data_IF_074062985986
#
_entry.id   IF_074062985986
#
_cell.length_a   1.000
_cell.length_b   1.000
_cell.length_c   1.000
_cell.angle_alpha   90.00
_cell.angle_beta   90.00
_cell.angle_gamma   90.00
#
_symmetry.space_group_name_H-M   'P 1'
#
loop_
_entity.id
_entity.type
_entity.pdbx_description
1 polymer ?
#
# COMPACT_ATOMS: atom_id res chain seq x y z
N UNK A 1 -25.02 14.62 7.90
CA UNK A 1 -26.44 14.11 7.49
C UNK A 1 -26.11 12.58 7.88
N UNK A 2 -26.49 12.07 8.85
CA UNK A 2 -26.56 10.61 9.21
C UNK A 2 -27.96 10.16 8.65
N UNK A 3 -27.88 9.43 7.13
CA UNK A 3 -29.38 8.86 7.20
C UNK A 3 -29.32 7.40 7.74
N UNK A 4 -30.37 7.32 8.85
CA UNK A 4 -31.11 6.05 9.07
C UNK A 4 -31.35 4.92 8.29
N UNK A 5 -30.72 3.91 7.85
CA UNK A 5 -30.81 2.59 6.59
C UNK A 5 -31.01 1.70 8.23
N UNK A 6 -32.83 1.11 7.76
CA UNK A 6 -33.17 0.06 8.16
C UNK A 6 -33.00 -1.23 7.58
N UNK A 7 -31.60 -2.04 8.42
CA UNK A 7 -31.67 -3.43 7.82
C UNK A 7 -32.57 -4.29 8.31
N UNK A 8 -32.17 -5.51 7.83
CA UNK A 8 -32.19 -6.61 8.47
C UNK A 8 -31.79 -7.19 9.47
N UNK A 9 -32.08 -7.43 10.91
CA UNK A 9 -30.99 -7.84 11.88
C UNK A 9 -30.05 -8.66 11.86
N UNK A 10 -30.40 -9.96 10.77
CA UNK A 10 -29.14 -10.90 10.42
C UNK A 10 -28.24 -10.29 9.39
N UNK A 11 -28.49 -9.79 8.59
CA UNK A 11 -27.46 -8.75 7.45
C UNK A 11 -26.56 -7.96 8.32
N UNK A 12 -26.93 -7.10 9.43
CA UNK A 12 -26.23 -6.44 10.46
C UNK A 12 -25.04 -7.18 10.94
N UNK A 13 -25.67 -8.76 11.71
CA UNK A 13 -24.96 -9.16 12.74
C UNK A 13 -23.43 -9.94 11.37
N UNK A 14 -24.10 -10.07 10.56
CA UNK A 14 -23.25 -10.97 9.47
C UNK A 14 -21.97 -10.03 8.97
N UNK A 15 -22.06 -8.62 9.16
CA UNK A 15 -21.29 -7.57 8.87
C UNK A 15 -20.37 -7.35 10.05
N UNK A 16 -20.22 -7.70 10.95
CA UNK A 16 -19.98 -7.43 12.58
C UNK A 16 -18.49 -7.63 12.55
N UNK A 17 -18.21 -8.62 11.95
CA UNK A 17 -16.65 -9.48 11.57
C UNK A 17 -16.20 -9.04 10.51
N UNK A 18 -16.44 -8.30 9.69
CA UNK A 18 -15.64 -7.49 8.81
C UNK A 18 -14.85 -6.21 9.27
N UNK A 19 -13.92 -6.09 9.04
CA UNK A 19 -12.95 -4.95 9.45
C UNK A 19 -13.38 -3.54 9.54
N UNK A 20 -13.55 -2.91 10.46
CA UNK A 20 -14.10 -1.48 9.98
C UNK A 20 -12.73 -0.89 9.15
N UNK A 21 -11.67 -1.04 9.41
CA UNK A 21 -10.47 -0.34 8.92
C UNK A 21 -9.80 -1.11 7.84
N UNK A 22 -9.49 -0.50 6.48
CA UNK A 22 -8.95 -0.90 5.16
C UNK A 22 -8.04 -1.20 5.82
N UNK A 23 -7.72 -2.95 4.89
CA UNK A 23 -6.53 -3.31 4.61
C UNK A 23 -4.84 -2.48 4.46
N UNK A 24 -3.80 -2.43 5.24
CA UNK A 24 -3.06 -1.98 5.41
C UNK A 24 -1.98 -2.89 4.87
N UNK A 25 -0.55 -2.16 4.65
CA UNK A 25 0.69 -3.07 4.27
C UNK A 25 2.17 -2.41 4.54
N UNK A 26 3.26 -3.24 4.75
CA UNK A 26 4.32 -1.65 4.96
C UNK A 26 5.18 -2.27 3.84
N UNK A 27 6.06 -1.47 4.31
CA UNK A 27 7.46 -1.43 3.10
C UNK A 27 7.76 -2.93 2.45
N UNK A 28 7.91 -3.55 2.71
CA UNK A 28 7.89 -5.09 2.70
C UNK A 28 6.83 -5.81 1.18
N UNK A 29 5.97 -5.23 1.98
CA UNK A 29 4.68 -5.94 1.01
C UNK A 29 4.62 -5.02 -0.14
N UNK A 30 4.83 -3.53 -0.30
CA UNK A 30 4.97 -2.60 -1.17
C UNK A 30 5.76 -3.33 -2.33
N UNK A 31 7.33 -3.26 -1.71
CA UNK A 31 8.07 -3.78 -2.39
C UNK A 31 8.08 -4.52 -3.16
N UNK A 32 7.85 -5.96 -2.88
CA UNK A 32 7.38 -7.37 -3.52
C UNK A 32 6.33 -7.04 -4.96
N UNK A 33 5.40 -5.94 -4.54
CA UNK A 33 3.99 -5.50 -4.75
C UNK A 33 4.71 -4.71 -6.34
N UNK A 34 5.69 -3.94 -5.82
CA UNK A 34 6.47 -3.39 -6.60
C UNK A 34 7.79 -3.55 -7.91
N UNK A 35 7.96 -5.51 -6.90
CA UNK A 35 9.07 -5.88 -8.21
C UNK A 35 10.59 -5.02 -7.59
N UNK A 36 10.80 -4.14 -6.61
CA UNK A 36 12.06 -3.95 -6.28
C UNK A 36 12.59 -3.89 -4.89
N UNK A 37 13.65 -3.25 -4.17
CA UNK A 37 13.81 -3.91 -2.90
C UNK A 37 12.93 -3.15 -1.96
N UNK A 38 13.08 -3.67 -0.73
CA UNK A 38 12.58 -2.97 0.37
C UNK A 38 13.35 -1.19 0.67
N UNK A 39 15.03 -1.40 0.51
CA UNK A 39 15.45 -0.23 0.29
C UNK A 39 15.21 1.04 -0.21
N UNK A 40 15.36 0.16 -1.52
CA UNK A 40 14.54 0.69 -3.09
C UNK A 40 13.10 1.42 -2.53
N UNK A 41 11.96 1.32 -1.80
CA UNK A 41 10.64 1.95 -1.14
C UNK A 41 11.16 2.58 0.00
N UNK A 42 11.83 2.69 0.58
CA UNK A 42 12.05 3.55 1.90
C UNK A 42 12.63 4.49 0.86
N UNK A 43 14.02 4.49 0.15
CA UNK A 43 14.17 5.82 -0.57
C UNK A 43 12.94 6.86 -1.24
N UNK A 44 12.04 5.91 -2.00
CA UNK A 44 10.71 6.62 -2.90
C UNK A 44 9.75 6.59 -1.79
N UNK A 45 9.81 6.50 -0.70
CA UNK A 45 8.71 7.22 0.11
C UNK A 45 8.49 8.56 0.52
N UNK A 46 9.79 9.28 0.24
CA UNK A 46 9.61 10.31 0.23
C UNK A 46 9.28 11.15 -1.08
N UNK A 47 9.55 10.50 -2.08
CA UNK A 47 8.99 11.21 -3.50
C UNK A 47 7.61 11.37 -4.10
N UNK A 48 6.97 12.35 -4.27
CA UNK A 48 5.67 13.09 -4.88
C UNK A 48 5.00 11.56 -5.24
N UNK A 49 3.98 11.30 -5.04
CA UNK A 49 3.52 10.27 -5.58
C UNK A 49 3.17 9.38 -5.26
N UNK A 50 4.13 8.70 -3.55
CA UNK A 50 3.95 7.78 -3.18
C UNK A 50 2.42 7.81 -2.29
N UNK A 51 2.53 6.69 -1.92
CA UNK A 51 1.30 6.60 -0.62
C UNK A 51 1.35 7.24 0.69
N UNK A 52 0.28 8.11 0.93
CA UNK A 52 0.25 8.53 2.46
C UNK A 52 0.16 7.33 3.64
N UNK A 53 0.85 7.09 4.24
CA UNK A 53 0.62 6.38 5.88
C UNK A 53 -0.13 6.80 6.30
N UNK A 54 -1.56 5.35 6.72
CA UNK A 54 -2.50 6.27 7.46
C UNK A 54 -2.18 5.31 8.83
N UNK A 55 -0.93 4.91 9.65
CA UNK A 55 -0.53 4.44 10.82
C UNK A 55 0.63 4.79 10.84
N UNK A 56 1.46 5.70 12.13
CA UNK A 56 2.72 5.31 12.15
C UNK A 56 2.87 4.70 13.08
N UNK A 57 4.08 3.78 13.11
CA UNK A 57 4.58 2.50 14.31
C UNK A 57 5.79 2.75 14.81
N UNK A 58 6.59 2.38 15.94
CA UNK A 58 7.80 1.88 16.10
C UNK A 58 8.63 1.00 15.32
N UNK A 59 7.90 0.20 14.24
CA UNK A 59 8.49 -0.63 13.40
C UNK A 59 8.44 0.09 12.12
N UNK A 60 7.60 1.02 11.76
CA UNK A 60 7.58 1.82 10.41
C UNK A 60 5.76 2.24 10.12
N UNK A 61 5.65 3.22 8.87
CA UNK A 61 4.22 3.48 8.68
C UNK A 61 4.17 1.86 7.94
N UNK A 62 2.44 2.20 8.33
CA UNK A 62 1.74 1.42 7.76
C UNK A 62 0.67 2.67 6.32
N UNK A 63 0.61 1.91 5.00
CA UNK A 63 -0.24 2.36 3.93
C UNK A 63 -1.28 1.87 3.66
N UNK A 64 -2.62 2.56 3.00
CA UNK A 64 -3.86 1.71 2.71
C UNK A 64 -3.25 0.58 1.44
N UNK A 65 -3.48 -0.52 1.91
CA UNK A 65 -3.14 -1.72 0.18
C UNK A 65 -3.48 -1.39 -1.00
N UNK A 66 -4.58 -0.65 -0.89
CA UNK A 66 -5.37 -0.19 -2.39
C UNK A 66 -4.46 0.49 -2.64
N UNK A 67 -4.31 2.14 -2.06
CA UNK A 67 -3.12 2.93 -2.87
C UNK A 67 -1.69 2.74 -3.00
N UNK A 68 -1.22 1.85 -2.40
CA UNK A 68 0.11 0.80 -2.34
C UNK A 68 0.60 -0.14 -3.80
N UNK A 69 -0.91 -0.98 -3.87
CA UNK A 69 -0.79 -1.50 -5.09
C UNK A 69 -0.96 -0.90 -6.23
N UNK A 70 -1.67 0.20 -6.57
CA UNK A 70 -2.10 1.36 -7.69
C UNK A 70 -1.06 1.88 -7.46
N UNK A 71 -0.14 2.82 -6.86
CA UNK A 71 1.46 3.26 -6.85
C UNK A 71 2.09 2.26 -7.40
N UNK A 72 1.71 1.04 -6.92
CA UNK A 72 2.86 -0.11 -7.75
C UNK A 72 2.85 -0.12 -9.12
N UNK A 73 1.38 0.06 -9.62
CA UNK A 73 1.10 -0.36 -11.07
C UNK A 73 1.15 0.52 -12.13
N UNK A 74 1.21 2.15 -11.54
CA UNK A 74 1.27 3.22 -11.89
C UNK A 74 2.54 3.61 -11.83
N UNK A 75 3.01 3.26 -11.44
CA UNK A 75 4.93 4.39 -11.18
C UNK A 75 5.44 3.57 -12.39
N UNK A 76 6.18 4.79 -12.95
CA UNK A 76 6.98 5.02 -14.15
C UNK A 76 8.27 4.84 -13.49
N UNK A 77 9.41 3.55 -13.62
CA UNK A 77 10.94 3.89 -13.48
C UNK A 77 11.39 4.61 -14.15
N UNK A 78 11.88 5.51 -13.69
CA UNK A 78 13.14 6.07 -14.18
C UNK A 78 14.00 5.58 -14.62
N UNK A 79 14.06 5.60 -15.89
CA UNK A 79 15.31 4.83 -16.66
C UNK A 79 16.43 4.53 -16.17
N UNK A 80 16.37 3.30 -16.17
CA UNK A 80 17.78 2.91 -14.87
C UNK A 80 18.96 3.16 -15.95
N UNK A 81 19.95 3.11 -15.50
CA UNK A 81 21.43 2.96 -15.58
C UNK A 81 21.54 1.88 -16.40
N UNK A 82 22.01 1.15 -17.29
CA UNK A 82 22.18 -0.24 -18.40
C UNK A 82 22.69 -0.87 -17.19
N UNK A 83 22.72 -1.75 -17.18
CA UNK A 83 23.33 -3.25 -16.36
C UNK A 83 25.01 -3.02 -16.76
N UNK A 84 25.78 -2.82 -16.06
CA UNK A 84 27.18 -3.53 -16.95
C UNK A 84 27.24 -4.90 -17.22
N UNK A 85 27.06 -5.04 -18.60
CA UNK A 85 27.23 -6.42 -18.92
C UNK A 85 28.87 -6.53 -18.50
N UNK A 86 29.36 -7.49 -17.75
CA UNK A 86 30.75 -7.78 -17.33
C UNK A 86 30.39 -9.18 -18.86
N UNK A 87 31.43 -8.82 -19.37
CA UNK A 87 31.26 -10.21 -20.45
C UNK A 87 32.31 -11.11 -19.94
N UNK A 88 32.77 -12.01 -20.02
CA UNK A 88 33.80 -13.41 -19.33
C UNK A 88 34.98 -12.42 -20.26
#
# INVERSE_FOLDING_TARGET
>A
MTGLEARQEGEFFAGLDRPLFPPVVGYAEIAEAAGVSRQRIRQLAGTAGFPVPVIETTQGPLFPKAAAEQWARTRQPKAGRPQRTTAP
#
